data_IF_716981588188
#
_entry.id   IF_716981588188
#
_cell.length_a   1.000
_cell.length_b   1.000
_cell.length_c   1.000
_cell.angle_alpha   90.00
_cell.angle_beta   90.00
_cell.angle_gamma   90.00
#
_symmetry.space_group_name_H-M   'P 1'
#
loop_
_entity.id
_entity.type
_entity.pdbx_description
1 polymer ?
2 polymer ?
3 non-polymer ?
4 non-polymer ?
5 water ?
#
# COMPACT_ATOMS: atom_id res chain seq x y z
N UNK A 8 1.55 -11.34 20.27
CA UNK A 8 2.64 -12.29 20.04
C UNK A 8 2.77 -12.65 18.55
N UNK A 9 2.13 -11.86 17.69
CA UNK A 9 2.42 -11.90 16.26
C UNK A 9 3.48 -10.85 15.96
N UNK A 10 4.57 -11.27 15.32
CA UNK A 10 5.63 -10.33 14.96
C UNK A 10 5.16 -9.38 13.86
N UNK A 11 5.97 -8.35 13.61
CA UNK A 11 5.72 -7.44 12.50
C UNK A 11 5.61 -8.22 11.20
N UNK A 12 6.54 -9.14 10.96
CA UNK A 12 6.55 -9.87 9.70
C UNK A 12 5.38 -10.85 9.61
N UNK A 13 4.94 -11.40 10.74
CA UNK A 13 3.72 -12.21 10.78
C UNK A 13 2.50 -11.39 10.35
N UNK A 14 2.38 -10.17 10.87
CA UNK A 14 1.25 -9.33 10.49
C UNK A 14 1.29 -9.01 9.01
N UNK A 15 2.48 -8.77 8.46
CA UNK A 15 2.58 -8.51 7.03
C UNK A 15 2.17 -9.73 6.22
N UNK A 16 2.53 -10.93 6.68
CA UNK A 16 2.11 -12.14 5.98
C UNK A 16 0.61 -12.33 6.01
N UNK A 17 -0.01 -12.00 7.15
CA UNK A 17 -1.47 -12.04 7.25
C UNK A 17 -2.12 -11.07 6.27
N UNK A 18 -1.58 -9.86 6.17
CA UNK A 18 -2.19 -8.88 5.29
C UNK A 18 -2.01 -9.25 3.84
N UNK A 19 -0.85 -9.80 3.49
CA UNK A 19 -0.61 -10.29 2.14
C UNK A 19 -1.55 -11.43 1.79
N UNK A 20 -1.75 -12.36 2.73
CA UNK A 20 -2.71 -13.44 2.51
C UNK A 20 -4.11 -12.89 2.24
N UNK A 21 -4.58 -11.98 3.09
CA UNK A 21 -5.89 -11.37 2.88
C UNK A 21 -5.96 -10.64 1.53
N UNK A 22 -4.89 -9.95 1.16
CA UNK A 22 -4.87 -9.24 -0.11
C UNK A 22 -5.03 -10.21 -1.27
N UNK A 23 -4.30 -11.32 -1.23
CA UNK A 23 -4.39 -12.30 -2.30
C UNK A 23 -5.78 -12.92 -2.42
N UNK A 24 -6.61 -12.84 -1.39
CA UNK A 24 -7.99 -13.29 -1.49
C UNK A 24 -8.94 -12.18 -1.91
N UNK A 25 -8.43 -10.99 -2.20
CA UNK A 25 -9.29 -9.87 -2.52
C UNK A 25 -9.99 -9.28 -1.32
N UNK A 26 -9.54 -9.57 -0.11
CA UNK A 26 -10.14 -8.99 1.09
C UNK A 26 -9.36 -7.72 1.41
N UNK A 27 -9.71 -6.64 0.71
CA UNK A 27 -8.96 -5.40 0.86
C UNK A 27 -9.27 -4.72 2.18
N UNK A 28 -10.48 -4.93 2.72
CA UNK A 28 -10.79 -4.36 4.03
C UNK A 28 -9.83 -4.87 5.09
N UNK A 29 -9.61 -6.18 5.14
CA UNK A 29 -8.70 -6.70 6.16
C UNK A 29 -7.23 -6.51 5.77
N UNK A 30 -6.92 -6.42 4.47
CA UNK A 30 -5.58 -5.99 4.08
C UNK A 30 -5.21 -4.66 4.73
N UNK A 31 -6.13 -3.70 4.68
CA UNK A 31 -5.87 -2.38 5.26
C UNK A 31 -5.57 -2.50 6.74
N UNK A 32 -6.41 -3.23 7.48
CA UNK A 32 -6.19 -3.34 8.92
C UNK A 32 -4.83 -3.95 9.21
N UNK A 33 -4.47 -5.03 8.52
CA UNK A 33 -3.19 -5.68 8.78
C UNK A 33 -2.04 -4.75 8.44
N UNK A 34 -2.11 -4.11 7.27
CA UNK A 34 -0.98 -3.29 6.84
C UNK A 34 -0.84 -2.05 7.71
N UNK A 35 -1.95 -1.48 8.20
CA UNK A 35 -1.86 -0.34 9.12
C UNK A 35 -1.15 -0.73 10.41
N UNK A 36 -1.43 -1.93 10.90
CA UNK A 36 -0.73 -2.42 12.08
C UNK A 36 0.76 -2.58 11.81
N UNK A 37 1.12 -3.20 10.68
CA UNK A 37 2.53 -3.35 10.33
C UNK A 37 3.20 -1.99 10.26
N UNK A 38 2.57 -1.06 9.54
CA UNK A 38 3.15 0.26 9.35
C UNK A 38 3.31 0.98 10.68
N UNK A 39 2.31 0.87 11.55
CA UNK A 39 2.43 1.46 12.88
C UNK A 39 3.67 0.94 13.60
N UNK A 40 3.90 -0.37 13.53
CA UNK A 40 5.01 -0.95 14.27
C UNK A 40 6.34 -0.57 13.64
N UNK A 41 6.40 -0.51 12.31
CA UNK A 41 7.63 -0.05 11.66
C UNK A 41 7.91 1.41 11.99
N UNK A 42 6.88 2.26 11.94
CA UNK A 42 7.07 3.68 12.21
C UNK A 42 7.43 3.93 13.68
N UNK A 43 7.05 3.02 14.57
CA UNK A 43 7.49 3.09 15.96
C UNK A 43 8.95 2.68 16.13
N UNK A 44 9.54 2.01 15.14
CA UNK A 44 10.95 1.66 15.20
C UNK A 44 11.24 0.18 15.34
N UNK A 45 10.23 -0.69 15.37
CA UNK A 45 10.46 -2.12 15.53
C UNK A 45 11.20 -2.70 14.33
N UNK A 46 11.96 -3.76 14.57
CA UNK A 46 12.74 -4.42 13.53
C UNK A 46 11.90 -5.45 12.80
N UNK A 47 12.26 -5.69 11.54
CA UNK A 47 11.53 -6.60 10.67
C UNK A 47 12.28 -6.68 9.35
N UNK A 48 12.09 -7.79 8.64
CA UNK A 48 12.58 -7.81 7.27
C UNK A 48 11.64 -7.06 6.33
N UNK A 49 10.35 -6.97 6.65
CA UNK A 49 9.43 -6.18 5.84
C UNK A 49 9.81 -4.70 5.90
N UNK A 50 9.73 -4.02 4.77
CA UNK A 50 10.07 -2.61 4.70
C UNK A 50 8.81 -1.76 4.69
N UNK A 51 8.96 -0.49 5.11
CA UNK A 51 7.87 0.47 4.97
C UNK A 51 7.35 0.51 3.54
N UNK A 52 8.26 0.46 2.57
CA UNK A 52 7.86 0.51 1.16
C UNK A 52 6.94 -0.65 0.79
N UNK A 53 7.32 -1.87 1.16
CA UNK A 53 6.47 -3.03 0.92
C UNK A 53 5.08 -2.85 1.51
N UNK A 54 5.00 -2.35 2.74
CA UNK A 54 3.70 -2.15 3.38
C UNK A 54 2.87 -1.12 2.62
N UNK A 55 3.47 0.03 2.30
CA UNK A 55 2.73 1.09 1.60
C UNK A 55 2.26 0.65 0.22
N UNK A 56 2.99 -0.27 -0.41
CA UNK A 56 2.58 -0.81 -1.70
C UNK A 56 1.22 -1.51 -1.60
N UNK A 57 1.09 -2.45 -0.65
CA UNK A 57 -0.19 -3.14 -0.50
C UNK A 57 -1.24 -2.22 0.11
N UNK A 58 -0.84 -1.40 1.09
CA UNK A 58 -1.80 -0.55 1.78
C UNK A 58 -2.47 0.43 0.82
N UNK A 59 -1.66 1.12 -0.01
CA UNK A 59 -2.23 2.10 -0.93
C UNK A 59 -3.19 1.45 -1.91
N UNK A 60 -2.83 0.27 -2.42
CA UNK A 60 -3.69 -0.40 -3.38
C UNK A 60 -5.01 -0.85 -2.74
N UNK A 61 -4.95 -1.42 -1.53
CA UNK A 61 -6.17 -1.86 -0.88
C UNK A 61 -7.07 -0.68 -0.54
N UNK A 62 -6.48 0.42 -0.08
CA UNK A 62 -7.24 1.63 0.21
C UNK A 62 -7.95 2.12 -1.05
N UNK A 63 -7.26 2.07 -2.20
CA UNK A 63 -7.89 2.46 -3.45
C UNK A 63 -9.08 1.57 -3.79
N UNK A 64 -8.91 0.26 -3.67
CA UNK A 64 -10.01 -0.67 -3.96
C UNK A 64 -11.22 -0.41 -3.08
N UNK A 65 -11.01 0.08 -1.86
CA UNK A 65 -12.10 0.50 -1.00
C UNK A 65 -12.73 1.81 -1.43
N UNK A 66 -12.16 2.50 -2.42
CA UNK A 66 -12.76 3.71 -2.94
C UNK A 66 -12.25 5.01 -2.37
N UNK A 67 -11.14 5.01 -1.63
CA UNK A 67 -10.64 6.24 -1.01
C UNK A 67 -9.46 6.74 -1.84
N UNK A 68 -9.76 7.53 -2.87
CA UNK A 68 -8.71 8.02 -3.77
C UNK A 68 -7.74 8.95 -3.05
N UNK A 69 -8.24 9.82 -2.17
CA UNK A 69 -7.35 10.80 -1.55
C UNK A 69 -6.33 10.12 -0.65
N UNK A 70 -6.77 9.11 0.11
CA UNK A 70 -5.83 8.42 0.99
C UNK A 70 -4.86 7.55 0.20
N UNK A 71 -5.34 6.87 -0.85
CA UNK A 71 -4.45 6.13 -1.74
C UNK A 71 -3.37 7.04 -2.33
N UNK A 72 -3.74 8.26 -2.71
CA UNK A 72 -2.79 9.25 -3.21
C UNK A 72 -1.74 9.60 -2.18
N UNK A 73 -2.18 9.97 -0.97
CA UNK A 73 -1.25 10.31 0.10
C UNK A 73 -0.31 9.14 0.41
N UNK A 74 -0.84 7.92 0.46
CA UNK A 74 0.03 6.77 0.72
C UNK A 74 1.00 6.53 -0.44
N UNK A 75 0.54 6.70 -1.68
CA UNK A 75 1.40 6.51 -2.84
C UNK A 75 2.54 7.54 -2.88
N UNK A 76 2.23 8.79 -2.57
CA UNK A 76 3.26 9.82 -2.47
C UNK A 76 4.30 9.46 -1.42
N UNK A 77 3.86 8.93 -0.28
CA UNK A 77 4.83 8.52 0.73
C UNK A 77 5.67 7.36 0.22
N UNK A 78 5.03 6.40 -0.44
CA UNK A 78 5.74 5.27 -1.01
C UNK A 78 6.82 5.74 -2.00
N UNK A 79 6.44 6.62 -2.93
CA UNK A 79 7.39 7.14 -3.90
C UNK A 79 8.54 7.88 -3.22
N UNK A 80 8.25 8.67 -2.18
CA UNK A 80 9.32 9.40 -1.51
C UNK A 80 10.36 8.44 -0.94
N UNK A 81 9.91 7.27 -0.48
CA UNK A 81 10.80 6.27 0.10
C UNK A 81 11.34 5.27 -0.92
N UNK A 82 10.90 5.33 -2.16
CA UNK A 82 11.21 4.26 -3.11
C UNK A 82 10.98 4.82 -4.51
N UNK A 83 11.79 5.78 -4.94
CA UNK A 83 11.54 6.46 -6.22
C UNK A 83 11.47 5.53 -7.41
N UNK A 84 12.21 4.42 -7.38
CA UNK A 84 12.26 3.52 -8.52
C UNK A 84 11.31 2.34 -8.34
N UNK A 85 10.40 2.44 -7.38
CA UNK A 85 9.45 1.38 -7.12
C UNK A 85 8.70 1.00 -8.40
N UNK A 86 8.38 -0.29 -8.51
CA UNK A 86 7.73 -0.83 -9.70
C UNK A 86 6.43 -0.11 -10.04
N UNK A 87 5.64 0.25 -9.04
CA UNK A 87 4.27 0.71 -9.25
C UNK A 87 4.00 2.13 -8.78
N UNK A 88 4.69 2.60 -7.73
CA UNK A 88 4.39 3.89 -7.11
C UNK A 88 4.25 5.02 -8.13
N UNK A 89 5.25 5.20 -9.00
CA UNK A 89 5.22 6.33 -9.91
C UNK A 89 4.07 6.26 -10.89
N UNK A 90 3.81 5.07 -11.43
CA UNK A 90 2.68 4.92 -12.33
C UNK A 90 1.34 5.08 -11.63
N UNK A 91 1.21 4.55 -10.41
CA UNK A 91 -0.02 4.75 -9.66
C UNK A 91 -0.24 6.22 -9.34
N UNK A 92 0.83 6.94 -9.01
CA UNK A 92 0.69 8.36 -8.71
C UNK A 92 0.11 9.10 -9.90
N UNK A 93 0.64 8.84 -11.10
CA UNK A 93 0.12 9.45 -12.32
C UNK A 93 -1.37 9.14 -12.49
N UNK A 94 -1.73 7.87 -12.39
CA UNK A 94 -3.11 7.46 -12.58
C UNK A 94 -4.02 8.11 -11.54
N UNK A 95 -3.60 8.09 -10.27
CA UNK A 95 -4.43 8.67 -9.22
C UNK A 95 -4.60 10.17 -9.43
N UNK A 96 -3.54 10.85 -9.88
CA UNK A 96 -3.65 12.28 -10.15
C UNK A 96 -4.63 12.54 -11.28
N UNK A 97 -4.67 11.64 -12.28
CA UNK A 97 -5.67 11.74 -13.33
C UNK A 97 -7.08 11.66 -12.76
N UNK A 98 -7.34 10.64 -11.93
CA UNK A 98 -8.66 10.47 -11.34
C UNK A 98 -9.05 11.68 -10.50
N UNK A 99 -8.07 12.33 -9.88
CA UNK A 99 -8.34 13.54 -9.11
C UNK A 99 -8.90 14.65 -9.99
N UNK A 100 -8.54 14.68 -11.27
CA UNK A 100 -9.04 15.71 -12.16
C UNK A 100 -10.49 15.48 -12.57
N UNK A 101 -10.99 14.25 -12.44
CA UNK A 101 -12.40 14.00 -12.68
C UNK A 101 -13.29 14.62 -11.62
N UNK A 102 -12.71 15.18 -10.56
CA UNK A 102 -13.47 15.81 -9.48
C UNK A 102 -13.81 17.25 -9.87
N UNK B 1 -0.28 6.05 -20.92
CA UNK B 1 -0.04 4.70 -20.40
C UNK B 1 -1.13 4.22 -19.43
N UNK B 2 -1.34 2.91 -19.34
CA UNK B 2 -2.27 2.37 -18.35
C UNK B 2 -1.58 2.20 -17.01
N UNK B 3 -2.32 2.09 -15.91
CA UNK B 3 -1.68 1.94 -14.59
C UNK B 3 -0.87 0.65 -14.54
N UNK B 4 0.12 0.57 -13.66
CA UNK B 4 0.88 -0.68 -13.51
C UNK B 4 -0.01 -1.81 -13.04
N UNK B 5 0.43 -3.06 -13.23
CA UNK B 5 -0.28 -4.20 -12.64
C UNK B 5 -0.37 -4.06 -11.13
N UNK B 6 -1.26 -4.81 -10.49
CA UNK B 6 -1.38 -4.74 -9.02
C UNK B 6 -0.18 -5.37 -8.33
N UNK B 7 -0.01 -5.13 -7.03
CA UNK B 7 1.09 -5.78 -6.32
C UNK B 7 1.02 -7.28 -6.46
N UNK B 8 2.17 -7.96 -6.51
CA UNK B 8 2.18 -9.40 -6.76
C UNK B 8 1.69 -10.18 -5.56
N UNK B 9 1.40 -11.48 -5.73
CA UNK B 9 1.01 -12.30 -4.58
C UNK B 9 2.07 -12.31 -3.47
X LIG C 1 10.56 1.01 -12.58
X LIG C 1 10.73 2.38 -12.11
X LIG C 1 9.14 0.78 -12.89
X LIG C 1 11.00 0.09 -11.55
X LIG C 1 11.36 0.76 -13.79
X LIG D 1 -4.71 -6.21 14.28
X LIG D 1 -3.61 -7.17 14.62
X LIG D 1 -4.22 -5.04 13.00
X LIG D 1 -5.70 -6.92 12.96
#
# INVERSE_FOLDING_TARGET
MHHHHHHMLSVDDCFGMGRSAYNEGDYYHTVLWMEQVLKQLDAGEEATTTKSQVLDYLSYAVFQLGDLHRALELTRRLLSLDPSHERAGGNLRYFEQLLEEE
PPPPPPPPP
SO4 S O1 O2 O3 O4
DMS S O C1 C2
#
